data_IF_128908865333
#
_entry.id   IF_128908865333
#
_cell.length_a   1.000
_cell.length_b   1.000
_cell.length_c   1.000
_cell.angle_alpha   90.00
_cell.angle_beta   90.00
_cell.angle_gamma   90.00
#
_symmetry.space_group_name_H-M   'P 1'
#
loop_
_entity.id
_entity.type
_entity.pdbx_description
1 polymer ?
#
# COMPACT_ATOMS: atom_id res chain seq x y z
N UNK A 1 5.97 18.43 -23.02
CA UNK A 1 6.31 16.39 -22.49
C UNK A 1 7.82 16.62 -21.37
N UNK A 2 7.53 16.47 -20.35
CA UNK A 2 8.98 16.35 -19.02
C UNK A 2 9.00 14.84 -19.12
N UNK A 3 10.42 14.73 -18.69
CA UNK A 3 11.33 13.65 -18.48
C UNK A 3 10.11 12.22 -17.65
N UNK A 4 9.28 12.72 -16.63
CA UNK A 4 8.42 11.83 -16.05
C UNK A 4 7.03 11.36 -17.12
N UNK A 5 7.14 12.45 -17.63
CA UNK A 5 6.13 11.46 -18.70
C UNK A 5 6.30 10.58 -19.63
N UNK A 6 7.44 11.04 -20.42
CA UNK A 6 8.58 10.09 -21.25
C UNK A 6 8.81 8.73 -20.26
N UNK A 7 9.08 8.74 -18.74
CA UNK A 7 8.59 7.14 -18.56
C UNK A 7 7.61 6.53 -17.96
N UNK A 8 6.87 7.44 -17.97
CA UNK A 8 5.37 7.00 -17.81
C UNK A 8 4.69 6.28 -19.15
N UNK A 9 4.94 6.91 -20.04
CA UNK A 9 4.58 6.43 -21.25
C UNK A 9 5.75 5.13 -21.87
N UNK A 10 6.38 4.73 -21.37
CA UNK A 10 7.58 4.07 -21.59
C UNK A 10 8.15 4.49 -23.02
N UNK A 11 8.47 5.32 -22.94
CA UNK A 11 9.55 6.05 -24.13
C UNK A 11 10.60 5.25 -23.56
N UNK A 12 11.72 4.46 -24.76
CA UNK A 12 12.77 4.27 -24.42
C UNK A 12 13.85 5.31 -25.11
N UNK A 13 15.10 5.32 -24.68
CA UNK A 13 15.85 6.15 -24.99
C UNK A 13 16.35 6.93 -26.46
N UNK A 14 16.20 5.77 -27.43
CA UNK A 14 16.08 5.85 -28.30
C UNK A 14 15.05 6.80 -29.82
N UNK A 15 13.85 6.75 -29.00
CA UNK A 15 12.41 7.03 -29.50
C UNK A 15 12.01 8.63 -28.38
N UNK A 16 13.40 8.98 -27.71
CA UNK A 16 12.90 9.97 -26.68
C UNK A 16 12.76 11.43 -27.37
N UNK A 17 12.48 12.62 -27.53
CA UNK A 17 12.69 13.63 -27.58
C UNK A 17 13.75 14.75 -27.99
N UNK A 18 14.14 15.29 -28.54
CA UNK A 18 15.48 15.81 -29.23
C UNK A 18 15.89 16.43 -27.90
N UNK A 19 14.97 17.44 -27.46
CA UNK A 19 14.77 18.34 -26.35
C UNK A 19 15.16 18.07 -24.73
N UNK A 20 14.29 16.87 -24.79
CA UNK A 20 14.85 15.73 -23.55
C UNK A 20 15.54 15.26 -23.70
N UNK A 21 16.52 14.49 -24.75
CA UNK A 21 17.92 13.91 -24.77
C UNK A 21 18.92 15.39 -24.22
N UNK A 22 19.24 16.63 -25.19
CA UNK A 22 19.71 17.19 -24.71
C UNK A 22 19.73 18.24 -23.54
N UNK A 23 18.47 18.33 -22.66
CA UNK A 23 18.76 18.30 -21.25
C UNK A 23 19.39 17.16 -20.37
N UNK A 24 19.12 15.93 -20.74
CA UNK A 24 19.72 15.12 -19.98
C UNK A 24 21.15 14.81 -20.51
N UNK A 25 21.86 15.89 -21.21
CA UNK A 25 23.33 16.18 -21.24
C UNK A 25 23.65 15.06 -22.83
N UNK A 26 22.63 14.26 -23.80
CA UNK A 26 22.72 13.34 -24.22
C UNK A 26 23.26 11.96 -23.53
N UNK A 27 22.97 11.78 -22.46
CA UNK A 27 23.59 11.15 -21.82
C UNK A 27 22.26 9.90 -21.29
N UNK A 28 22.47 8.60 -22.35
CA UNK A 28 21.76 7.13 -22.01
C UNK A 28 21.59 6.93 -20.08
N UNK A 29 22.40 7.16 -19.99
CA UNK A 29 23.28 6.52 -18.72
C UNK A 29 22.64 7.57 -17.49
N UNK A 30 22.29 8.75 -18.02
CA UNK A 30 21.29 9.76 -16.72
C UNK A 30 19.98 9.88 -16.71
N UNK A 31 19.25 9.06 -18.24
CA UNK A 31 18.20 8.44 -18.36
C UNK A 31 17.66 7.35 -17.86
N UNK A 32 18.47 7.08 -18.00
CA UNK A 32 18.39 5.06 -17.01
C UNK A 32 18.20 5.29 -15.63
N UNK A 33 19.09 6.21 -14.75
CA UNK A 33 19.32 6.53 -13.42
C UNK A 33 17.85 7.16 -13.27
N UNK A 34 17.24 8.65 -13.89
CA UNK A 34 16.01 8.89 -13.31
C UNK A 34 14.94 7.89 -13.89
N UNK A 35 14.85 6.62 -14.85
CA UNK A 35 13.80 5.99 -15.16
C UNK A 35 13.86 4.80 -13.61
N UNK A 36 15.07 4.49 -13.39
CA UNK A 36 15.05 3.51 -11.96
C UNK A 36 14.44 4.45 -10.55
N UNK A 37 14.94 5.86 -10.55
CA UNK A 37 14.12 6.42 -9.21
C UNK A 37 13.08 6.92 -9.74
N UNK A 38 12.63 7.29 -10.77
CA UNK A 38 11.03 7.31 -10.96
C UNK A 38 10.18 6.00 -11.03
N UNK A 39 10.94 4.74 -11.22
CA UNK A 39 9.99 3.84 -11.05
C UNK A 39 10.02 3.37 -9.40
N UNK A 40 11.16 3.54 -8.37
CA UNK A 40 10.73 2.99 -7.34
C UNK A 40 10.15 3.77 -6.58
N UNK A 41 10.03 5.50 -6.40
CA UNK A 41 9.35 6.51 -6.00
C UNK A 41 7.48 6.25 -6.15
N UNK A 42 7.36 5.81 -7.72
CA UNK A 42 6.09 5.78 -7.48
C UNK A 42 6.05 4.11 -7.68
N UNK A 43 6.65 3.03 -7.16
CA UNK A 43 6.11 2.10 -6.61
C UNK A 43 6.21 0.95 -8.32
N UNK A 44 6.89 1.39 -9.40
CA UNK A 44 6.14 0.65 -10.53
C UNK A 44 5.97 -0.86 -10.53
N UNK A 45 5.64 -1.74 -11.64
CA UNK A 45 5.81 -3.23 -11.40
C UNK A 45 7.15 -3.12 -12.58
N UNK A 46 8.36 -3.62 -12.37
CA UNK A 46 9.23 -4.50 -13.37
C UNK A 46 8.96 -4.70 -14.39
N UNK A 47 7.50 -6.02 -14.76
CA UNK A 47 7.02 -6.47 -16.36
C UNK A 47 6.05 -4.83 -16.32
N UNK A 48 6.23 -4.67 -17.49
CA UNK A 48 5.69 -3.94 -18.37
C UNK A 48 5.46 -2.33 -18.43
N UNK A 49 7.06 -1.85 -17.30
CA UNK A 49 7.82 -0.30 -17.48
C UNK A 49 9.24 -0.90 -18.00
N UNK A 50 9.34 0.53 -17.85
CA UNK A 50 11.15 0.64 -18.89
C UNK A 50 12.60 0.27 -17.75
N UNK A 51 11.82 0.32 -16.39
CA UNK A 51 12.87 -0.45 -15.39
C UNK A 51 13.52 -1.89 -16.07
N UNK A 52 12.49 -2.51 -16.31
CA UNK A 52 13.47 -4.24 -16.84
C UNK A 52 14.60 -3.87 -17.52
N UNK A 53 14.59 -3.16 -18.49
CA UNK A 53 15.79 -2.70 -19.17
C UNK A 53 16.85 -1.86 -18.88
N UNK A 54 16.68 -0.92 -17.74
CA UNK A 54 17.96 -0.75 -16.89
C UNK A 54 17.96 -1.27 -15.66
N UNK A 55 17.38 -2.27 -14.88
CA UNK A 55 17.64 -2.76 -13.99
C UNK A 55 17.58 -4.68 -13.76
N UNK A 56 18.61 -5.18 -14.46
CA UNK A 56 18.56 -6.93 -14.57
C UNK A 56 17.77 -7.66 -13.58
N UNK A 57 18.27 -7.38 -12.60
CA UNK A 57 17.31 -8.37 -11.51
C UNK A 57 15.89 -7.66 -10.81
N UNK A 58 15.10 -8.37 -11.58
CA UNK A 58 13.73 -8.46 -10.91
C UNK A 58 13.43 -7.96 -9.02
N UNK A 59 14.11 -8.93 -8.32
CA UNK A 59 14.55 -9.33 -7.28
C UNK A 59 15.03 -8.16 -6.22
N UNK A 60 16.16 -7.64 -6.93
CA UNK A 60 16.91 -6.31 -6.42
C UNK A 60 16.19 -5.21 -6.60
N UNK A 61 15.10 -5.40 -7.69
CA UNK A 61 14.74 -4.01 -8.22
C UNK A 61 13.90 -3.90 -6.77
N UNK A 62 12.33 -5.08 -6.90
CA UNK A 62 11.73 -4.68 -5.35
C UNK A 62 12.54 -4.65 -4.21
N UNK A 63 13.58 -5.55 -4.12
CA UNK A 63 14.24 -4.86 -2.65
C UNK A 63 14.24 -3.73 -2.42
N UNK A 64 14.84 -2.92 -3.72
CA UNK A 64 15.27 -1.32 -3.06
C UNK A 64 13.24 -0.83 -3.25
N UNK A 65 12.69 -0.72 -3.86
CA UNK A 65 11.11 -0.61 -3.48
C UNK A 65 11.08 -0.68 -2.18
N UNK A 66 10.84 -2.08 -1.69
CA UNK A 66 10.68 -2.02 -0.30
C UNK A 66 11.43 -1.54 1.15
N UNK A 67 13.14 -1.27 0.80
CA UNK A 67 13.69 -0.12 1.30
C UNK A 67 13.55 1.12 1.29
N UNK A 68 13.44 1.76 0.21
CA UNK A 68 13.08 3.26 -0.10
C UNK A 68 11.45 3.47 0.40
N UNK A 69 10.80 2.50 0.36
CA UNK A 69 9.37 3.09 1.25
C UNK A 69 9.30 2.58 2.93
N UNK A 70 10.52 1.65 3.93
CA UNK A 70 10.98 1.44 4.69
C UNK A 70 11.20 3.21 5.17
N UNK A 71 12.12 3.80 4.76
CA UNK A 71 13.05 4.67 4.52
C UNK A 71 12.24 5.93 5.02
N UNK A 72 10.86 5.91 3.50
CA UNK A 72 10.21 7.10 3.45
C UNK A 72 8.73 6.90 4.13
N UNK A 73 8.61 5.67 5.08
CA UNK A 73 7.57 5.61 5.71
C UNK A 73 5.71 5.44 5.58
N UNK A 74 6.43 5.02 3.93
CA UNK A 74 5.37 4.57 3.11
C UNK A 74 4.34 3.67 3.68
N UNK A 75 2.93 3.84 3.64
CA UNK A 75 2.38 2.50 3.58
C UNK A 75 2.77 1.68 2.58
N UNK A 76 2.41 -0.36 3.09
CA UNK A 76 3.02 -1.42 2.32
C UNK A 76 2.10 -1.06 1.28
N UNK A 77 3.03 -1.70 0.18
CA UNK A 77 2.64 -1.58 -1.35
C UNK A 77 2.05 -2.66 -1.97
N UNK A 78 0.45 -2.53 -1.38
CA UNK A 78 -0.05 -4.22 -0.93
C UNK A 78 -0.69 -4.21 -2.95
N UNK A 79 -0.89 -3.20 -4.11
CA UNK A 79 -0.82 -3.48 -5.41
C UNK A 79 0.24 -4.27 -5.99
N UNK A 80 1.77 -4.45 -5.02
CA UNK A 80 2.87 -5.60 -5.29
C UNK A 80 2.93 -7.03 -4.40
N UNK A 81 2.37 -6.73 -3.76
CA UNK A 81 1.81 -7.81 -2.66
C UNK A 81 2.36 -9.81 -3.37
N UNK A 82 1.43 -9.96 -4.04
CA UNK A 82 1.78 -10.70 -5.49
C UNK A 82 3.02 -11.27 -5.44
N UNK A 83 4.08 -10.22 -5.81
CA UNK A 83 5.81 -10.24 -5.72
C UNK A 83 6.20 -10.19 -4.27
N UNK A 84 6.04 -9.48 -3.63
CA UNK A 84 6.58 -9.08 -2.18
C UNK A 84 6.62 -10.44 -1.40
N UNK A 85 5.75 -10.81 -0.84
CA UNK A 85 5.38 -11.60 -0.38
C UNK A 85 5.76 -13.50 -0.97
N UNK A 86 5.48 -13.24 -2.11
CA UNK A 86 6.31 -14.97 -2.68
C UNK A 86 7.87 -15.07 -3.11
N UNK A 87 7.97 -13.62 -3.54
CA UNK A 87 9.53 -13.60 -4.24
C UNK A 87 10.65 -13.45 -2.96
N UNK A 88 9.81 -12.24 -2.40
CA UNK A 88 10.73 -11.46 -1.28
C UNK A 88 10.52 -12.05 0.32
N UNK A 89 9.36 -12.64 0.08
CA UNK A 89 8.83 -13.50 1.73
C UNK A 89 8.60 -12.37 2.99
N UNK A 90 8.34 -10.85 2.22
CA UNK A 90 7.87 -9.92 3.29
C UNK A 90 6.70 -9.79 3.18
N UNK A 91 6.18 -10.37 4.43
CA UNK A 91 4.32 -9.79 4.70
C UNK A 91 4.42 -8.26 5.25
N UNK A 92 3.20 -7.98 5.13
CA UNK A 92 2.83 -6.15 5.86
C UNK A 92 3.13 -6.06 7.34
N UNK A 93 2.80 -7.20 8.21
CA UNK A 93 3.40 -7.20 9.47
C UNK A 93 5.12 -7.61 10.01
N UNK A 94 5.65 -7.95 8.79
CA UNK A 94 7.11 -7.93 8.75
C UNK A 94 7.95 -6.48 8.55
N UNK A 95 7.08 -5.59 7.31
CA UNK A 95 7.06 -4.40 6.73
C UNK A 95 7.18 -3.27 7.59
N UNK A 96 6.03 -3.40 8.69
CA UNK A 96 5.93 -2.74 9.63
C UNK A 96 6.26 -2.73 10.86
N UNK A 97 7.20 -4.05 11.48
CA UNK A 97 7.94 -4.67 12.37
C UNK A 97 9.34 -3.47 11.92
N UNK A 98 9.35 -3.54 10.46
CA UNK A 98 10.73 -2.63 10.46
C UNK A 98 10.86 -1.30 10.66
N UNK A 99 9.91 -0.78 10.26
CA UNK A 99 9.74 0.64 9.99
C UNK A 99 9.33 0.70 11.89
N UNK A 100 8.84 0.38 12.78
CA UNK A 100 8.32 0.54 13.71
C UNK A 100 9.64 0.45 14.91
N UNK A 101 10.53 -0.34 14.38
CA UNK A 101 11.95 -0.98 14.69
C UNK A 101 13.02 0.20 14.76
N UNK A 102 13.09 0.67 13.69
CA UNK A 102 13.91 1.79 12.67
C UNK A 102 13.45 2.97 13.04
N UNK A 103 12.43 3.68 13.47
CA UNK A 103 11.48 4.96 13.92
C UNK A 103 12.14 4.68 15.67
N UNK A 104 12.23 3.68 16.28
CA UNK A 104 12.67 3.84 17.68
C UNK A 104 14.10 3.56 17.56
N UNK A 105 14.25 3.36 17.29
CA UNK A 105 16.54 3.23 17.18
C UNK A 105 17.16 4.79 16.39
N UNK A 106 15.90 4.85 15.39
CA UNK A 106 16.57 6.71 15.01
C UNK A 106 15.43 7.80 16.13
N UNK A 107 15.18 7.47 17.27
CA UNK A 107 14.20 8.32 17.92
C UNK A 107 13.40 9.05 17.51
N UNK A 108 12.74 8.27 16.04
CA UNK A 108 11.82 9.14 15.12
C UNK A 108 10.24 9.43 16.24
N UNK A 109 9.99 10.44 16.24
CA UNK A 109 7.76 10.35 16.43
C UNK A 109 7.24 9.64 15.60
N UNK A 110 6.22 9.26 16.45
CA UNK A 110 5.26 8.49 15.84
C UNK A 110 4.38 9.37 14.82
N UNK A 111 4.17 10.41 15.40
CA UNK A 111 3.46 11.51 14.45
C UNK A 111 4.74 11.76 13.05
N UNK A 112 5.35 11.40 12.24
CA UNK A 112 5.70 11.05 11.35
C UNK A 112 5.07 10.31 10.37
N UNK A 113 4.84 9.21 11.00
CA UNK A 113 3.68 8.43 10.07
C UNK A 113 2.63 8.70 9.12
N UNK A 114 2.66 8.91 7.89
CA UNK A 114 1.33 9.02 7.08
C UNK A 114 0.14 7.96 7.81
N UNK A 115 -0.74 9.17 7.33
CA UNK A 115 -2.42 8.87 8.17
C UNK A 115 -2.46 6.82 7.69
N UNK A 116 -3.03 6.74 6.49
CA UNK A 116 -2.59 5.41 6.58
C UNK A 116 -1.72 3.91 6.52
N UNK A 117 -0.25 4.95 6.61
CA UNK A 117 0.59 3.77 7.30
C UNK A 117 0.09 3.84 8.75
N UNK A 118 0.02 4.79 9.37
CA UNK A 118 -0.25 4.42 10.73
C UNK A 118 -1.51 3.83 11.01
N UNK A 119 -2.78 4.06 10.53
CA UNK A 119 -3.97 3.02 10.43
C UNK A 119 -3.56 1.96 10.12
N UNK A 120 -2.94 1.53 9.07
CA UNK A 120 -2.46 -0.04 8.76
C UNK A 120 -1.12 -0.95 9.72
N UNK A 121 -0.59 0.65 10.82
CA UNK A 121 0.57 -0.52 11.25
C UNK A 121 -0.55 -0.71 12.77
N UNK A 122 -1.06 -0.17 13.08
CA UNK A 122 -2.15 -0.14 14.16
C UNK A 122 -2.87 -1.41 13.84
N UNK A 123 -3.77 -1.45 12.90
CA UNK A 123 -4.55 -2.88 12.37
C UNK A 123 -3.77 -4.10 12.71
N UNK A 124 -2.54 -3.46 12.03
CA UNK A 124 -1.43 -5.15 11.90
C UNK A 124 -0.58 -4.86 12.94
N UNK A 125 -0.36 -4.39 14.24
CA UNK A 125 0.82 -4.71 14.88
C UNK A 125 -0.09 -4.10 16.34
N UNK A 126 -1.30 -3.68 16.41
CA UNK A 126 -1.80 -3.07 17.71
C UNK A 126 -0.97 -1.45 18.37
N UNK A 127 -0.22 -1.41 17.36
CA UNK A 127 0.44 -0.35 18.03
C UNK A 127 0.23 1.18 17.45
N UNK A 128 -0.39 1.55 18.51
CA UNK A 128 -1.18 3.17 18.05
C UNK A 128 0.12 4.28 18.76
N UNK A 129 -0.19 5.33 18.69
CA UNK A 129 0.53 6.46 19.06
C UNK A 129 1.11 6.23 20.40
N UNK A 130 0.21 5.95 21.97
CA UNK A 130 0.65 6.21 22.78
C UNK A 130 1.52 3.99 23.60
N UNK A 131 0.53 3.13 22.82
CA UNK A 131 1.52 2.09 22.57
C UNK A 131 3.53 2.39 22.09
N UNK A 132 3.43 2.74 20.87
CA UNK A 132 4.51 3.56 20.35
C UNK A 132 5.46 4.25 21.59
N UNK A 133 4.22 5.12 21.74
CA UNK A 133 5.93 6.11 23.18
C UNK A 133 5.89 5.16 24.35
N UNK A 134 5.40 4.24 25.04
CA UNK A 134 5.52 3.09 26.23
C UNK A 134 6.52 2.55 25.23
N UNK A 135 6.75 1.77 24.63
CA UNK A 135 7.47 1.07 23.88
C UNK A 135 9.15 1.75 23.87
N UNK A 136 9.01 3.15 23.32
CA UNK A 136 9.92 4.07 23.35
C UNK A 136 11.07 4.64 24.76
N UNK A 137 9.83 4.39 25.49
CA UNK A 137 10.21 4.92 27.01
C UNK A 137 10.90 3.67 27.98
N UNK A 138 10.56 2.29 27.43
CA UNK A 138 10.16 1.34 28.43
C UNK A 138 12.02 0.61 27.82
N UNK A 139 13.10 0.98 26.83
CA UNK A 139 14.11 0.89 26.36
C UNK A 139 14.29 -0.87 25.82
N UNK A 140 13.00 -1.34 25.65
CA UNK A 140 12.72 -2.86 24.69
C UNK A 140 12.74 -3.18 23.85
N UNK A 141 13.87 -3.52 23.33
CA UNK A 141 13.80 -4.17 22.39
C UNK A 141 12.85 -4.80 21.42
N UNK A 142 11.66 -4.17 20.25
CA UNK A 142 10.80 -4.99 19.98
C UNK A 142 10.87 -6.23 19.40
N UNK A 143 12.70 -6.74 19.24
CA UNK A 143 12.91 -7.80 18.90
C UNK A 143 12.70 -9.37 19.77
N UNK A 144 12.32 -9.44 21.06
CA UNK A 144 12.51 -9.85 21.78
C UNK A 144 11.33 -11.46 22.37
N UNK A 145 10.23 -10.90 21.75
CA UNK A 145 8.48 -11.92 21.97
C UNK A 145 8.28 -12.36 20.90
N UNK A 146 8.83 -11.93 19.39
CA UNK A 146 7.92 -12.24 18.47
C UNK A 146 8.74 -13.92 18.12
N UNK A 147 9.63 -14.09 18.84
CA UNK A 147 10.36 -15.73 18.28
C UNK A 147 9.75 -16.95 18.81
N UNK A 148 9.79 -16.90 17.57
CA UNK A 148 9.20 -19.05 17.32
C UNK A 148 8.78 -19.59 18.13
N UNK A 149 7.18 -18.98 18.68
CA UNK A 149 6.62 -20.65 19.28
C UNK A 149 6.14 -21.57 18.13
N UNK A 150 5.86 -22.62 18.78
CA UNK A 150 5.47 -23.68 18.24
C UNK A 150 4.50 -23.51 17.79
N UNK A 151 3.92 -23.73 16.44
CA UNK A 151 2.92 -24.22 15.62
C UNK A 151 1.59 -24.80 17.01
N UNK A 152 0.41 -24.03 17.08
CA UNK A 152 -0.55 -25.74 17.55
C UNK A 152 -0.78 -26.29 16.52
N UNK A 153 -1.62 -27.10 16.18
CA UNK A 153 -2.05 -27.92 15.21
C UNK A 153 -2.84 -27.57 14.83
N UNK A 154 -3.98 -27.07 15.22
CA UNK A 154 -4.73 -26.24 14.38
C UNK A 154 -4.31 -24.91 13.88
N UNK A 155 -3.03 -23.94 14.18
CA UNK A 155 -2.34 -23.21 13.44
C UNK A 155 -1.72 -23.59 12.05
N UNK A 156 -1.30 -25.57 12.61
CA UNK A 156 -0.30 -26.02 11.36
C UNK A 156 -1.36 -26.46 10.17
N UNK A 157 -2.24 -27.01 10.97
CA UNK A 157 -3.43 -27.26 9.88
C UNK A 157 -3.95 -26.60 9.03
N UNK A 158 -4.36 -25.33 8.92
CA UNK A 158 -4.28 -24.18 8.54
C UNK A 158 -3.01 -23.74 7.44
N UNK A 159 -2.01 -23.22 8.06
CA UNK A 159 -1.06 -23.26 7.38
C UNK A 159 -0.72 -24.65 6.22
N UNK A 160 -0.63 -25.73 6.56
CA UNK A 160 -0.57 -27.17 5.54
C UNK A 160 -1.82 -26.62 4.16
N UNK A 161 -2.80 -26.33 4.57
CA UNK A 161 -4.28 -26.01 3.76
C UNK A 161 -3.65 -25.15 2.91
N UNK A 162 -3.32 -23.71 3.83
CA UNK A 162 -2.59 -22.76 2.27
C UNK A 162 -1.53 -23.38 1.29
N UNK A 163 -1.00 -24.13 2.08
CA UNK A 163 0.22 -24.57 0.92
C UNK A 163 0.30 -25.40 -0.11
N UNK A 164 -0.62 -26.01 0.66
CA UNK A 164 -0.93 -27.21 -0.49
C UNK A 164 -2.38 -26.82 -1.45
N UNK A 165 -2.98 -26.26 -0.90
CA UNK A 165 -4.27 -25.48 -2.09
C UNK A 165 -4.45 -24.18 -2.49
N UNK A 166 -4.02 -23.57 -1.70
CA UNK A 166 -3.49 -22.16 -1.71
C UNK A 166 -4.48 -21.28 -0.84
N UNK A 167 -5.03 -20.01 -1.51
CA UNK A 167 -5.79 -18.91 -0.83
C UNK A 167 -7.20 -19.43 0.03
N UNK A 168 -6.81 -19.06 1.35
CA UNK A 168 -8.35 -19.91 1.92
C UNK A 168 -8.88 -18.94 2.02
N UNK A 169 -10.66 -19.01 2.39
CA UNK A 169 -11.32 -18.13 2.57
C UNK A 169 -11.39 -18.19 4.18
N UNK A 170 -11.16 -17.02 4.42
CA UNK A 170 -10.87 -16.91 6.14
C UNK A 170 -12.15 -17.34 6.56
N UNK A 171 -13.59 -16.10 6.41
CA UNK A 171 -15.05 -16.77 6.91
C UNK A 171 -15.29 -18.20 7.29
N UNK A 172 -14.22 -19.24 6.75
CA UNK A 172 -14.48 -20.87 6.64
C UNK A 172 -13.26 -21.34 8.04
N UNK A 173 -12.11 -20.50 8.44
CA UNK A 173 -11.62 -20.91 9.27
C UNK A 173 -12.23 -20.73 10.60
N UNK A 174 -11.50 -20.93 11.52
CA UNK A 174 -11.54 -20.31 13.13
C UNK A 174 -10.70 -18.92 13.44
N UNK A 175 -11.66 -18.02 13.77
CA UNK A 175 -11.18 -16.35 13.83
C UNK A 175 -9.87 -16.34 14.91
N UNK A 176 -9.70 -17.11 15.97
CA UNK A 176 -8.22 -17.17 17.02
C UNK A 176 -7.26 -17.91 16.35
N UNK A 177 -7.46 -18.80 15.64
CA UNK A 177 -6.39 -19.50 14.86
C UNK A 177 -5.96 -18.60 13.54
N UNK A 178 -6.94 -17.64 12.96
CA UNK A 178 -6.24 -16.61 11.95
C UNK A 178 -6.02 -15.56 11.79
N UNK A 179 -6.33 -15.18 13.53
CA UNK A 179 -5.86 -14.07 14.00
C UNK A 179 -4.46 -14.36 14.50
N UNK A 180 -4.38 -15.81 15.10
CA UNK A 180 -2.58 -15.74 15.73
C UNK A 180 -1.80 -16.12 14.82
N UNK A 181 -2.18 -16.62 13.14
CA UNK A 181 -1.72 -16.88 12.29
C UNK A 181 -1.16 -15.23 11.63
N UNK A 182 -1.81 -14.26 11.80
CA UNK A 182 -1.49 -13.23 11.45
C UNK A 182 -0.61 -12.41 12.15
N UNK A 183 -0.95 -12.27 13.70
CA UNK A 183 -0.27 -11.69 14.31
C UNK A 183 1.12 -12.00 14.28
N UNK A 184 1.33 -13.55 13.95
CA UNK A 184 2.25 -13.90 13.97
C UNK A 184 3.39 -13.68 12.74
N UNK A 185 2.74 -13.15 11.78
CA UNK A 185 3.43 -12.38 10.47
C UNK A 185 3.05 -13.66 9.53
N UNK A 186 2.75 -15.23 9.89
CA UNK A 186 2.81 -15.86 9.13
C UNK A 186 1.57 -16.19 7.72
N UNK A 187 0.75 -15.55 7.86
CA UNK A 187 -0.24 -15.43 6.95
C UNK A 187 -0.09 -14.11 6.75
N UNK A 188 -1.03 -13.96 5.59
CA UNK A 188 -1.70 -12.03 5.43
C UNK A 188 -3.03 -12.40 4.25
N UNK A 189 -3.93 -11.56 4.49
CA UNK A 189 -5.52 -11.27 4.38
C UNK A 189 -5.56 -10.97 3.00
N UNK A 190 -6.29 -11.79 1.98
CA UNK A 190 -6.70 -10.43 1.10
C UNK A 190 -7.96 -10.15 0.73
N UNK A 191 -8.40 -8.96 0.39
CA UNK A 191 -9.55 -8.55 0.17
C UNK A 191 -10.16 -8.45 -1.18
N UNK A 192 -10.26 -8.87 -1.96
CA UNK A 192 -10.94 -9.34 -3.77
C UNK A 192 -11.79 -8.12 -3.53
N UNK A 193 -11.20 -7.44 -5.00
CA UNK A 193 -11.61 -6.22 -5.38
C UNK A 193 -12.59 -6.71 -6.91
N UNK A 194 -14.14 -7.34 -7.35
CA UNK A 194 -13.92 -7.40 -8.52
C UNK A 194 -14.71 -6.50 -9.51
N UNK A 195 -14.89 -6.08 -10.54
CA UNK A 195 -15.51 -4.98 -11.93
C UNK A 195 -16.56 -4.28 -10.74
N UNK A 196 -17.47 -5.54 -11.00
CA UNK A 196 -18.89 -5.27 -10.41
C UNK A 196 -19.21 -5.08 -8.85
N UNK A 197 -17.88 -5.13 -8.38
CA UNK A 197 -18.49 -4.51 -6.91
C UNK A 197 -19.24 -3.13 -6.54
N UNK A 198 -19.97 -2.52 -6.12
CA UNK A 198 -20.75 -1.79 -5.32
C UNK A 198 -19.49 -2.11 -3.84
N UNK A 199 -19.07 -0.53 -3.41
CA UNK A 199 -18.51 -0.34 -2.20
C UNK A 199 -19.24 1.03 -1.39
N UNK A 200 -19.09 1.26 -0.45
CA UNK A 200 -19.10 2.53 0.25
C UNK A 200 -18.42 2.78 1.44
N UNK A 201 -18.41 4.35 1.72
CA UNK A 201 -17.16 4.70 2.72
C UNK A 201 -18.18 4.23 4.02
N UNK A 202 -17.67 3.69 5.16
CA UNK A 202 -18.55 3.65 6.39
C UNK A 202 -18.38 5.34 7.32
N UNK A 203 -19.32 5.05 8.11
CA UNK A 203 -19.10 6.64 8.97
C UNK A 203 -17.59 6.58 9.66
N UNK A 204 -16.51 7.95 9.46
CA UNK A 204 -15.31 7.85 9.72
C UNK A 204 -15.31 8.80 11.31
N UNK A 205 -15.62 8.19 12.11
CA UNK A 205 -15.58 8.47 13.42
C UNK A 205 -14.21 8.53 13.67
N UNK A 206 -13.32 10.18 14.16
CA UNK A 206 -12.56 10.45 14.25
C UNK A 206 -11.79 10.61 12.96
N UNK A 207 -11.82 10.22 11.88
CA UNK A 207 -10.48 9.95 10.81
C UNK A 207 -10.68 11.96 10.26
N UNK A 208 -9.06 12.06 10.71
CA UNK A 208 -8.42 13.81 9.98
C UNK A 208 -8.22 13.27 8.84
N UNK A 209 -7.78 13.54 7.87
CA UNK A 209 -7.46 13.21 6.31
C UNK A 209 -6.31 14.34 6.58
N UNK A 210 -4.92 14.58 6.74
CA UNK A 210 -3.81 15.35 6.86
C UNK A 210 -3.46 15.47 5.32
N UNK A 211 -3.39 15.98 4.80
CA UNK A 211 -2.95 16.12 3.47
C UNK A 211 -1.05 15.75 3.58
N UNK A 212 -0.37 14.64 3.03
CA UNK A 212 1.31 14.58 3.03
C UNK A 212 1.05 14.63 1.27
N UNK A 213 2.16 15.73 1.65
CA UNK A 213 3.04 15.44 0.01
C UNK A 213 4.24 15.19 -0.36
N UNK A 214 4.63 14.51 -1.41
CA UNK A 214 5.19 13.85 -1.98
C UNK A 214 4.85 12.10 -1.97
N UNK A 215 4.27 11.71 -1.68
CA UNK A 215 3.74 9.80 -1.98
C UNK A 215 2.76 10.01 -2.97
N UNK A 216 3.22 9.26 -3.88
CA UNK A 216 2.76 9.03 -5.35
C UNK A 216 1.23 8.07 -4.61
N UNK A 217 1.34 7.26 -4.19
CA UNK A 217 0.16 6.05 -3.74
C UNK A 217 -0.57 6.63 -2.86
N UNK A 218 -0.34 7.54 -1.75
CA UNK A 218 -1.40 8.08 -0.99
C UNK A 218 -2.12 8.97 -1.41
N UNK A 219 -1.43 9.87 -2.51
CA UNK A 219 -2.11 10.75 -3.14
C UNK A 219 -2.95 9.92 -4.49
N UNK A 220 -3.10 8.90 -5.02
CA UNK A 220 -3.83 8.16 -5.02
C UNK A 220 -5.43 7.76 -4.39
N UNK A 221 -4.82 7.15 -3.40
CA UNK A 221 -5.36 7.08 -2.71
C UNK A 221 -6.89 7.72 -2.26
N UNK A 222 -6.25 8.69 -1.66
CA UNK A 222 -7.44 10.20 -1.61
C UNK A 222 -8.09 10.59 -3.01
N UNK A 223 -7.32 10.55 -3.94
CA UNK A 223 -8.42 10.75 -5.40
C UNK A 223 -9.45 9.82 -5.65
N UNK A 224 -9.33 8.06 -5.10
CA UNK A 224 -10.25 6.84 -5.42
C UNK A 224 -11.24 7.16 -3.64
N UNK A 225 -10.44 7.52 -2.40
CA UNK A 225 -11.50 7.47 -1.84
C UNK A 225 -12.53 8.78 -1.87
N UNK A 226 -12.11 10.20 -2.45
CA UNK A 226 -13.27 10.98 -2.81
C UNK A 226 -13.99 10.60 -3.79
N UNK A 227 -14.01 10.02 -4.43
CA UNK A 227 -14.28 9.10 -5.85
C UNK A 227 -15.33 8.27 -5.58
N UNK A 228 -15.36 7.65 -4.37
CA UNK A 228 -16.18 6.25 -3.50
C UNK A 228 -17.20 7.04 -3.36
N UNK A 229 -18.67 6.64 -4.10
CA UNK A 229 -20.54 6.84 -4.27
C UNK A 229 -20.63 5.12 -4.09
N UNK A 230 -22.12 5.12 -3.75
CA UNK A 230 -22.14 3.49 -3.39
C UNK A 230 -23.20 2.91 -4.65
N UNK A 231 -23.69 4.14 -5.38
CA UNK A 231 -24.40 4.03 -6.82
C UNK A 231 -23.45 3.62 -8.12
N UNK A 232 -22.04 3.72 -7.65
CA UNK A 232 -21.09 3.31 -9.06
C UNK A 232 -20.27 1.93 -8.69
N UNK A 233 -20.41 1.31 -10.10
CA UNK A 233 -19.25 0.15 -9.44
C UNK A 233 -17.76 0.42 -9.51
N UNK A 234 -17.18 -0.51 -9.08
CA UNK A 234 -15.28 0.20 -8.89
C UNK A 234 -15.19 0.28 -10.38
N UNK A 235 -15.32 -0.69 -11.40
CA UNK A 235 -15.16 -0.27 -12.94
C UNK A 235 -15.72 0.49 -13.58
N UNK A 236 -16.93 1.16 -13.26
CA UNK A 236 -17.13 2.56 -13.60
C UNK A 236 -16.78 4.05 -13.25
N UNK A 237 -16.07 4.14 -11.86
CA UNK A 237 -15.11 4.78 -10.89
C UNK A 237 -13.76 4.44 -11.25
N UNK A 238 -13.08 3.83 -12.03
CA UNK A 238 -11.83 3.48 -12.88
C UNK A 238 -11.90 4.39 -14.06
N UNK A 239 -12.98 3.93 -14.72
CA UNK A 239 -13.15 4.58 -15.92
C UNK A 239 -13.37 6.27 -15.88
N UNK A 240 -14.24 6.59 -15.08
CA UNK A 240 -14.49 8.26 -14.40
C UNK A 240 -12.91 8.73 -14.61
N UNK A 241 -11.69 7.91 -13.65
CA UNK A 241 -11.13 8.48 -12.55
C UNK A 241 -9.68 8.65 -14.24
N UNK A 242 -10.02 7.92 -15.00
CA UNK A 242 -9.05 7.44 -16.10
C UNK A 242 -8.05 6.99 -15.77
N UNK A 243 -7.86 6.18 -14.54
CA UNK A 243 -6.80 5.02 -13.80
C UNK A 243 -7.26 3.66 -13.85
N UNK A 244 -6.23 2.92 -14.20
CA UNK A 244 -6.64 1.45 -14.54
C UNK A 244 -6.95 0.85 -13.34
N UNK A 245 -8.26 -0.07 -13.75
CA UNK A 245 -8.57 -0.95 -12.64
C UNK A 245 -8.39 -1.81 -11.74
N UNK A 246 -7.49 -1.98 -12.12
CA UNK A 246 -6.28 -3.02 -11.14
C UNK A 246 -5.68 -1.74 -9.93
N UNK A 247 -5.09 -0.78 -9.79
CA UNK A 247 -5.04 -0.05 -9.13
C UNK A 247 -6.48 0.67 -8.73
N UNK A 248 -6.93 0.82 -8.93
CA UNK A 248 -8.59 1.15 -8.31
C UNK A 248 -8.91 -0.21 -7.49
N UNK A 249 -8.81 -0.84 -7.94
CA UNK A 249 -9.30 -2.49 -7.33
C UNK A 249 -8.28 -2.77 -5.96
N UNK A 250 -6.90 -2.43 -6.34
CA UNK A 250 -6.00 -2.06 -4.92
C UNK A 250 -6.55 -1.59 -4.08
N UNK A 251 -6.46 -0.11 -4.18
CA UNK A 251 -6.99 1.06 -3.22
C UNK A 251 -8.20 0.41 -2.57
N UNK A 252 -9.60 0.33 -3.34
CA UNK A 252 -10.39 -0.16 -2.58
C UNK A 252 -10.36 -1.46 -1.48
N UNK A 253 -9.59 -2.34 -2.35
CA UNK A 253 -8.69 -3.40 -1.03
C UNK A 253 -8.00 -3.15 0.33
N UNK A 254 -7.11 -1.72 -0.16
CA UNK A 254 -6.75 -1.06 0.83
C UNK A 254 -7.49 -0.40 1.80
N UNK A 255 -8.71 0.11 1.64
CA UNK A 255 -9.94 0.88 2.42
C UNK A 255 -10.56 -0.33 2.43
N UNK A 256 -10.95 -1.24 2.86
CA UNK A 256 -11.67 -2.29 3.36
C UNK A 256 -10.88 -2.77 4.23
N UNK A 257 -9.42 -3.20 4.27
CA UNK A 257 -8.61 -3.88 4.71
C UNK A 257 -8.68 -2.60 6.25
N UNK A 258 -8.50 -1.35 6.40
CA UNK A 258 -8.50 -0.14 6.87
C UNK A 258 -9.76 0.07 7.66
N UNK A 259 -11.00 -0.78 7.08
CA UNK A 259 -12.17 -0.49 7.39
C UNK A 259 -12.77 0.96 7.47
N UNK A 260 -12.26 1.69 6.22
CA UNK A 260 -13.02 2.93 5.52
C UNK A 260 -13.98 2.72 4.89
N UNK A 261 -13.89 1.42 3.83
CA UNK A 261 -14.91 1.49 3.12
C UNK A 261 -15.39 0.04 3.24
N UNK A 262 -16.34 -0.22 2.91
CA UNK A 262 -16.98 -1.96 3.03
C UNK A 262 -17.94 -2.49 1.55
N UNK A 263 -17.85 -3.33 1.32
CA UNK A 263 -18.47 -3.78 0.12
C UNK A 263 -19.38 -4.10 0.05
N UNK A 264 -20.94 -3.18 -0.81
CA UNK A 264 -22.30 -3.55 -0.23
C UNK A 264 -22.72 -5.11 -0.25
N UNK A 265 -21.79 -5.92 -1.20
CA UNK A 265 -22.63 -7.68 -1.62
C UNK A 265 -20.77 -7.55 -1.47
N UNK A 266 -20.37 -8.76 -0.76
CA UNK A 266 -19.82 -9.63 -0.77
C UNK A 266 -19.64 -11.22 -1.37
N UNK A 267 -20.65 -11.46 -1.57
CA UNK A 267 -20.87 -13.06 -1.96
C UNK A 267 -21.19 -14.09 -0.88
N UNK A 268 -20.84 -14.01 0.11
CA UNK A 268 -20.83 -14.52 1.27
C UNK A 268 -22.10 -14.39 2.10
N UNK A 269 -22.91 -13.78 1.69
CA UNK A 269 -24.25 -13.64 2.44
C UNK A 269 -25.16 -15.00 3.30
N UNK A 270 -24.69 -15.59 1.95
CA UNK A 270 -25.61 -16.89 1.75
C UNK A 270 -24.59 -17.69 3.13
N UNK A 271 -23.24 -18.04 2.84
CA UNK A 271 -22.29 -18.56 3.25
C UNK A 271 -22.35 -18.74 4.84
N UNK A 272 -21.90 -20.25 5.14
CA UNK A 272 -22.00 -20.82 6.76
C UNK A 272 -20.63 -20.79 6.75
N UNK A 273 -20.48 -19.21 7.67
CA UNK A 273 -19.55 -18.96 8.22
C UNK A 273 -18.80 -19.92 9.39
N UNK A 274 -17.78 -20.22 9.42
CA UNK A 274 -17.19 -20.62 10.78
C UNK A 274 -17.72 -19.77 11.77
N UNK A 275 -18.37 -21.19 13.11
CA UNK A 275 -19.29 -20.10 14.18
C UNK A 275 -18.49 -19.47 14.97
N UNK A 276 -16.70 -19.52 15.52
CA UNK A 276 -16.40 -18.29 15.68
C UNK A 276 -16.65 -16.88 15.08
N UNK A 277 -16.92 -16.59 14.08
CA UNK A 277 -17.59 -15.13 13.02
C UNK A 277 -18.60 -14.61 13.92
N UNK A 278 -19.33 -15.71 14.60
CA UNK A 278 -20.96 -15.08 14.70
C UNK A 278 -20.71 -13.85 15.88
N UNK A 279 -19.93 -13.93 16.32
CA UNK A 279 -20.20 -12.67 17.56
C UNK A 279 -18.84 -11.26 16.45
N UNK A 280 -18.53 -11.60 15.39
CA UNK A 280 -17.83 -10.19 15.33
C UNK A 280 -18.67 -9.48 14.23
N UNK A 281 -19.76 -10.93 13.18
CA UNK A 281 -20.96 -10.55 12.53
C UNK A 281 -21.79 -9.68 12.85
N UNK A 282 -22.05 -8.66 13.27
CA UNK A 282 -22.95 -7.62 13.94
C UNK A 282 -23.15 -7.86 11.87
N UNK A 283 -25.02 -8.49 12.48
CA UNK A 283 -25.71 -8.02 11.34
C UNK A 283 -26.14 -6.42 10.79
N UNK A 284 -25.26 -6.02 9.75
CA UNK A 284 -25.61 -4.95 8.95
C UNK A 284 -27.37 -5.21 8.94
N UNK A 285 -27.88 -4.14 9.45
CA UNK A 285 -29.59 -3.74 9.22
C UNK A 285 -29.22 -3.31 7.64
N UNK A 286 -29.45 -3.50 6.75
CA UNK A 286 -29.44 -2.85 5.58
C UNK A 286 -30.06 -0.93 5.74
N UNK A 287 -29.16 -0.67 4.93
CA UNK A 287 -28.78 0.76 5.26
C UNK A 287 -30.21 1.61 4.50
N UNK A 288 -31.01 2.11 5.65
CA UNK A 288 -31.87 2.84 5.94
C UNK A 288 -31.95 3.88 5.22
N UNK A 289 -32.56 4.49 4.06
CA UNK A 289 -32.52 6.03 3.44
C UNK A 289 -32.04 7.07 3.74
N UNK A 290 -31.84 6.86 5.48
CA UNK A 290 -31.47 7.79 6.30
C UNK A 290 -29.88 7.78 6.86
N UNK A 291 -29.26 6.86 6.71
CA UNK A 291 -27.57 6.53 6.95
C UNK A 291 -27.09 6.87 5.44
N UNK A 292 -27.76 7.19 4.32
CA UNK A 292 -27.00 7.33 2.72
C UNK A 292 -26.91 9.09 3.04
N UNK A 293 -27.36 9.80 3.79
CA UNK A 293 -26.58 11.16 3.85
C UNK A 293 -25.42 11.57 4.89
N UNK A 294 -24.22 11.80 3.78
CA UNK A 294 -23.08 12.11 4.14
C UNK A 294 -22.10 12.20 2.83
N UNK A 295 -23.11 12.63 1.69
CA UNK A 295 -22.80 13.35 0.24
C UNK A 295 -21.56 14.08 1.11
N UNK A 296 -20.25 14.43 0.41
CA UNK A 296 -19.17 15.18 0.74
C UNK A 296 -19.27 16.20 -0.67
N UNK A 297 -20.43 16.84 -0.74
CA UNK A 297 -20.96 17.28 -1.71
C UNK A 297 -20.40 18.62 -1.51
N UNK A 298 -20.01 19.46 0.00
CA UNK A 298 -19.43 20.63 0.27
C UNK A 298 -17.94 21.32 0.05
N UNK A 299 -17.22 20.39 -0.45
CA UNK A 299 -15.65 20.63 -1.06
C UNK A 299 -14.84 20.29 -1.73
N UNK A 300 -15.76 19.47 -2.84
CA UNK A 300 -15.01 18.23 -3.70
C UNK A 300 -14.75 19.73 -4.83
N UNK A 301 -15.26 20.75 -4.97
CA UNK A 301 -15.40 21.30 -5.98
C UNK A 301 -13.66 22.79 -5.81
N UNK A 302 -13.31 22.81 -4.75
CA UNK A 302 -12.39 23.10 -4.31
C UNK A 302 -10.85 22.34 -4.13
N UNK A 303 -11.43 20.82 -3.93
CA UNK A 303 -10.54 19.85 -4.40
C UNK A 303 -10.42 19.57 -5.67
N UNK A 304 -11.12 19.28 -6.50
CA UNK A 304 -11.03 19.14 -8.45
C UNK A 304 -10.32 20.23 -8.65
N UNK A 305 -10.41 21.57 -8.38
CA UNK A 305 -9.55 22.97 -8.30
C UNK A 305 -7.90 23.07 -8.30
N UNK A 306 -7.86 22.43 -7.02
CA UNK A 306 -6.62 22.31 -6.27
C UNK A 306 -5.85 20.57 -6.94
N UNK A 307 -6.51 20.06 -7.75
CA UNK A 307 -5.33 19.15 -8.59
C UNK A 307 -5.91 19.20 -10.03
N UNK A 308 -6.37 20.04 -10.83
CA UNK A 308 -5.98 20.88 -11.99
C UNK A 308 -4.67 21.64 -12.16
N UNK A 309 -3.76 21.02 -11.73
CA UNK A 309 -2.08 21.87 -12.21
C UNK A 309 -1.77 23.36 -12.07
N UNK A 310 -0.61 23.28 -11.18
CA UNK A 310 -0.21 24.06 -12.05
C UNK A 310 1.09 23.99 -12.90
N UNK A 311 0.76 23.62 -14.24
CA UNK A 311 1.95 23.57 -15.35
C UNK A 311 3.11 24.98 -14.75
N UNK A 312 4.25 25.21 -14.84
CA UNK A 312 5.36 25.51 -14.94
C UNK A 312 5.70 26.05 -13.38
N UNK A 313 7.34 26.13 -12.99
CA UNK A 313 8.29 26.87 -12.24
C UNK A 313 8.32 26.42 -10.66
N UNK A 314 9.91 25.68 -10.90
CA UNK A 314 10.87 26.46 -9.62
C UNK A 314 10.45 26.43 -8.30
N UNK A 315 10.83 25.62 -7.14
CA UNK A 315 12.46 25.45 -6.76
C UNK A 315 12.08 23.85 -5.59
N UNK A 316 12.84 23.27 -5.88
CA UNK A 316 13.66 22.58 -4.31
C UNK A 316 14.70 21.59 -4.95
N UNK A 317 15.69 22.80 -5.14
CA UNK A 317 17.42 22.39 -4.89
C UNK A 317 17.51 21.84 -3.12
N UNK A 318 17.12 20.47 -2.85
CA UNK A 318 17.95 19.91 -1.29
C UNK A 318 17.06 18.53 -0.77
N UNK A 319 17.48 17.54 -1.68
CA UNK A 319 17.64 16.28 -1.43
C UNK A 319 18.26 15.35 -2.08
N UNK A 320 19.63 15.45 -2.62
CA UNK A 320 20.49 14.85 -3.07
C UNK A 320 21.82 14.79 -2.41
N UNK A 321 21.24 14.43 -1.02
CA UNK A 321 22.39 13.79 -0.35
C UNK A 321 22.07 12.71 0.64
N UNK A 322 21.87 11.25 -0.04
CA UNK A 322 22.20 9.92 0.78
C UNK A 322 22.75 8.54 0.10
N UNK A 323 22.29 9.06 -1.21
CA UNK A 323 21.98 8.03 -2.54
C UNK A 323 23.53 7.43 -2.43
N UNK A 324 24.85 7.88 -2.59
CA UNK A 324 25.84 7.63 -2.60
C UNK A 324 26.91 6.60 -1.98
N UNK A 325 25.64 5.33 -1.46
CA UNK A 325 26.52 4.33 -0.57
C UNK A 325 25.53 3.08 -1.12
N UNK A 326 24.97 2.63 -2.24
CA UNK A 326 24.57 1.80 -2.70
C UNK A 326 25.12 1.21 -3.91
N UNK A 327 26.16 1.68 -4.47
CA UNK A 327 27.35 1.12 -5.17
C UNK A 327 28.60 0.99 -5.04
N UNK A 328 28.72 -0.14 -4.27
CA UNK A 328 29.83 -1.21 -4.32
C UNK A 328 30.07 -2.11 -3.50
N UNK A 329 29.26 -3.39 -4.04
CA UNK A 329 29.94 -4.76 -4.03
C UNK A 329 29.43 -5.96 -4.55
N UNK A 330 30.02 -6.30 -5.74
CA UNK A 330 29.17 -7.35 -6.66
C UNK A 330 30.89 -7.19 -7.68
N UNK A 331 32.03 -7.69 -7.20
CA UNK A 331 33.30 -7.98 -8.23
C UNK A 331 34.48 -8.81 -7.17
N UNK A 332 33.96 -9.95 -6.91
CA UNK A 332 34.90 -10.61 -6.10
C UNK A 332 34.47 -12.43 -6.28
N UNK A 333 34.43 -13.21 -7.73
CA UNK A 333 35.28 -14.42 -8.05
C UNK A 333 35.24 -14.50 -9.10
#
# INVERSE_FOLDING_TARGET
MDVDTCIRENIIWQKLPEDIRVLLGNSQREYDKLVLEYSIKNQLRYKGNLVRHVKKSEETYYDMIIKYSESHLMLYPYHLADIIVKELRITPFNYYINIITDMIQSEKSYDSLPNFTAADAVRLLGIGRNQYIDLMNQNSGIVANLTFQVLTEDERRVVDSILDEGPQPAGFLPVPVVQSLLNRGLIYVDVPVEEFDYVYVAPLDGFVMNRVLGDYFETLLYKIFVAIDDQTTVKEMADMLHIDFSLVANAISVFCRLGFAKKRVTGMETARLHYSWAQLVSIPNSPTQDDLVTSVSGDLGELSASLASPLGDDDDEEQAANLSNYSLKDSVS
#
